data_IF_468546558827
#
_entry.id   IF_468546558827
#
_cell.length_a   1.000
_cell.length_b   1.000
_cell.length_c   1.000
_cell.angle_alpha   90.00
_cell.angle_beta   90.00
_cell.angle_gamma   90.00
#
_symmetry.space_group_name_H-M   'P 1'
#
loop_
_entity.id
_entity.type
_entity.pdbx_description
1 polymer ?
#
# COMPACT_ATOMS: atom_id res chain seq x y z
N UNK A 1 21.86 23.42 11.49
CA UNK A 1 21.28 21.94 10.73
C UNK A 1 20.77 21.84 9.54
N UNK A 2 20.87 20.80 8.50
CA UNK A 2 19.92 20.71 7.43
C UNK A 2 18.58 20.00 7.70
N UNK A 3 17.73 20.79 7.23
CA UNK A 3 16.38 20.34 7.42
C UNK A 3 15.89 19.76 6.24
N UNK A 4 15.80 18.18 6.33
CA UNK A 4 15.53 17.22 5.26
C UNK A 4 14.20 17.19 5.39
N UNK A 5 13.23 17.94 4.33
CA UNK A 5 11.80 17.80 4.03
C UNK A 5 10.90 16.44 3.70
N UNK A 6 11.94 15.06 3.56
CA UNK A 6 11.26 13.96 3.94
C UNK A 6 12.68 12.78 3.26
N UNK A 7 12.66 11.75 4.15
CA UNK A 7 13.63 10.68 4.15
C UNK A 7 13.12 9.19 3.83
N UNK A 8 13.66 8.43 3.02
CA UNK A 8 12.75 7.09 3.18
C UNK A 8 13.56 5.98 4.46
N UNK A 9 12.87 5.29 4.91
CA UNK A 9 12.89 4.54 6.16
C UNK A 9 12.32 3.01 6.00
N UNK A 10 13.14 1.91 5.36
CA UNK A 10 12.52 1.18 5.05
C UNK A 10 11.32 0.93 4.31
N UNK A 11 11.55 1.45 3.06
CA UNK A 11 10.72 2.03 2.41
C UNK A 11 9.20 2.79 2.40
N UNK A 12 9.13 2.83 3.90
CA UNK A 12 8.35 4.37 4.70
C UNK A 12 9.13 5.39 4.20
N UNK A 13 8.01 6.87 3.55
CA UNK A 13 7.97 8.14 3.63
C UNK A 13 8.08 8.55 4.97
N UNK A 14 8.70 9.04 5.51
CA UNK A 14 8.97 10.30 7.00
C UNK A 14 9.23 11.65 6.40
N UNK A 15 8.10 11.81 6.61
CA UNK A 15 8.07 13.98 6.14
C UNK A 15 7.92 14.58 7.62
N UNK A 16 8.42 15.88 7.77
CA UNK A 16 8.71 16.56 8.67
C UNK A 16 7.24 16.90 9.91
N UNK A 17 6.33 16.50 8.78
CA UNK A 17 4.61 16.45 9.14
C UNK A 17 4.09 15.20 9.72
N UNK A 18 4.79 14.11 9.89
CA UNK A 18 4.76 13.15 10.42
C UNK A 18 3.73 12.55 9.84
N UNK A 19 3.04 12.56 8.43
CA UNK A 19 1.58 12.56 7.68
C UNK A 19 2.62 10.67 7.14
N UNK A 20 1.31 10.29 7.09
CA UNK A 20 1.18 8.66 6.50
C UNK A 20 0.54 8.96 4.91
N UNK A 21 0.62 10.28 4.35
CA UNK A 21 -0.39 10.68 3.19
C UNK A 21 0.70 10.29 2.02
N UNK A 22 2.16 10.45 1.92
CA UNK A 22 3.15 10.06 0.91
C UNK A 22 3.53 8.83 0.88
N UNK A 23 3.42 7.88 2.21
CA UNK A 23 3.68 6.32 2.00
C UNK A 23 2.33 5.88 1.75
N UNK A 24 1.06 6.29 1.84
CA UNK A 24 -0.53 5.47 1.50
C UNK A 24 -0.02 5.88 0.43
N UNK A 25 0.30 6.82 -0.79
CA UNK A 25 0.14 7.04 -2.30
C UNK A 25 1.32 6.55 -2.48
N UNK A 26 2.03 6.12 -1.97
CA UNK A 26 3.67 4.81 -2.54
C UNK A 26 2.57 3.59 -3.03
N UNK A 27 2.32 3.33 -1.22
CA UNK A 27 1.84 2.00 -1.47
C UNK A 27 0.91 1.90 -1.80
N UNK A 28 -0.18 2.85 -2.65
CA UNK A 28 -1.41 2.42 -3.40
C UNK A 28 -0.45 2.15 -4.69
N UNK A 29 0.49 3.07 -5.02
CA UNK A 29 1.57 2.89 -6.50
C UNK A 29 2.18 1.58 -6.46
N UNK A 30 2.53 1.08 -5.08
CA UNK A 30 3.43 -0.45 -5.92
C UNK A 30 2.25 -1.52 -5.61
N UNK A 31 0.88 -1.36 -4.76
CA UNK A 31 -0.08 -2.13 -5.00
C UNK A 31 -0.60 -2.22 -6.14
N UNK A 32 -1.11 -1.24 -7.10
CA UNK A 32 -1.24 -1.00 -8.55
C UNK A 32 0.17 -1.61 -9.50
N UNK A 33 0.90 -1.46 -9.12
CA UNK A 33 2.29 -1.93 -10.07
C UNK A 33 2.25 -3.93 -9.70
N UNK A 34 2.39 -4.34 -8.48
CA UNK A 34 2.02 -5.81 -8.29
C UNK A 34 0.71 -6.24 -8.60
N UNK A 35 -0.38 -5.39 -8.83
CA UNK A 35 -1.98 -6.39 -9.35
C UNK A 35 -1.57 -6.07 -11.25
N UNK A 36 -0.90 -5.20 -11.67
CA UNK A 36 -0.51 -5.27 -13.41
C UNK A 36 0.13 -6.41 -13.71
N UNK A 37 1.30 -6.33 -12.58
CA UNK A 37 2.11 -8.00 -13.09
C UNK A 37 1.42 -9.17 -12.92
N UNK A 38 0.53 -9.26 -12.10
CA UNK A 38 -0.54 -10.55 -12.02
C UNK A 38 -1.29 -10.35 -13.02
N UNK A 39 -1.45 -10.00 -14.04
CA UNK A 39 -2.42 -9.46 -15.66
C UNK A 39 -2.57 -11.15 -15.76
N UNK A 40 -1.41 -12.15 -16.52
CA UNK A 40 -1.91 -13.11 -16.70
C UNK A 40 -2.42 -14.19 -15.76
N UNK A 41 -2.47 -14.08 -14.61
CA UNK A 41 -3.18 -14.51 -13.59
C UNK A 41 -4.53 -14.38 -13.48
N UNK A 42 -4.90 -12.85 -13.59
CA UNK A 42 -6.34 -12.61 -14.16
C UNK A 42 -7.07 -12.91 -15.56
N UNK A 43 -6.18 -12.77 -16.12
CA UNK A 43 -6.84 -13.50 -17.26
C UNK A 43 -6.63 -14.73 -17.75
N UNK A 44 -6.23 -15.71 -16.60
CA UNK A 44 -6.45 -17.39 -16.90
C UNK A 44 -7.59 -17.91 -16.58
N UNK A 45 -8.13 -18.27 -17.81
CA UNK A 45 -9.54 -19.32 -17.59
C UNK A 45 -9.19 -20.49 -16.62
N UNK A 46 -7.97 -20.75 -16.77
CA UNK A 46 -7.98 -22.16 -16.16
C UNK A 46 -7.56 -21.80 -14.56
N UNK A 47 -7.49 -21.00 -13.93
CA UNK A 47 -7.16 -20.27 -12.75
C UNK A 47 -8.91 -20.75 -11.99
N UNK A 48 -8.74 -20.79 -10.90
CA UNK A 48 -10.35 -20.63 -10.40
C UNK A 48 -10.39 -19.95 -9.31
N UNK A 49 -11.56 -18.81 -9.39
CA UNK A 49 -11.84 -17.70 -8.59
C UNK A 49 -11.09 -17.71 -7.16
N UNK A 50 -10.95 -18.61 -6.53
CA UNK A 50 -10.56 -18.82 -5.48
C UNK A 50 -8.86 -18.34 -5.50
N UNK A 51 -8.52 -18.81 -6.20
CA UNK A 51 -6.77 -19.00 -6.32
C UNK A 51 -6.58 -17.47 -6.96
N UNK A 52 -6.99 -16.95 -7.64
CA UNK A 52 -7.14 -15.54 -7.89
C UNK A 52 -7.50 -14.46 -6.81
N UNK A 53 -8.23 -14.71 -6.05
CA UNK A 53 -8.45 -13.95 -4.72
C UNK A 53 -7.42 -14.63 -3.47
N UNK A 54 -6.77 -15.88 -3.39
CA UNK A 54 -5.92 -15.64 -2.68
C UNK A 54 -4.55 -15.24 -3.49
N UNK A 55 -4.04 -15.20 -4.60
CA UNK A 55 -2.96 -13.99 -5.10
C UNK A 55 -2.80 -12.85 -4.48
N UNK A 56 -4.13 -12.21 -4.87
CA UNK A 56 -4.30 -10.98 -4.53
C UNK A 56 -4.85 -10.83 -3.01
N UNK A 57 -5.32 -11.44 -2.17
CA UNK A 57 -5.17 -11.02 -0.37
C UNK A 57 -3.73 -11.29 -0.36
N UNK A 58 -2.39 -12.09 -1.09
CA UNK A 58 -1.22 -12.78 -0.56
C UNK A 58 -0.11 -11.37 -1.20
N UNK A 59 -0.61 -10.96 -2.41
CA UNK A 59 0.33 -9.89 -2.67
C UNK A 59 0.06 -8.73 -2.96
N UNK A 60 -1.20 -8.53 -3.54
CA UNK A 60 -1.49 -7.22 -4.09
C UNK A 60 -2.15 -6.45 -2.42
N UNK A 61 -3.01 -7.63 -1.66
CA UNK A 61 -3.49 -6.71 -0.38
C UNK A 61 -1.99 -6.64 0.78
N UNK A 62 -1.23 -7.71 0.99
CA UNK A 62 -0.36 -7.16 1.68
C UNK A 62 0.69 -6.10 1.38
N UNK A 63 0.73 -5.79 0.15
CA UNK A 63 1.62 -4.68 0.04
C UNK A 63 1.07 -3.53 -0.27
N UNK A 64 0.02 -3.30 0.14
CA UNK A 64 -1.13 -2.33 0.59
C UNK A 64 -1.32 -1.71 1.71
N UNK A 65 -1.47 -3.40 2.55
CA UNK A 65 -1.57 -3.10 4.13
C UNK A 65 -0.36 -3.01 5.03
N UNK A 66 0.80 -2.94 4.21
CA UNK A 66 2.27 -2.84 5.17
C UNK A 66 2.63 -1.38 5.78
N UNK A 67 2.78 -1.65 6.60
CA UNK A 67 3.31 -0.27 7.36
C UNK A 67 1.66 -0.18 7.88
N UNK A 68 0.16 -0.01 7.88
CA UNK A 68 -0.72 0.56 8.09
C UNK A 68 -1.48 -0.03 9.50
N UNK A 69 -0.41 -0.48 10.45
CA UNK A 69 -0.81 -0.37 11.58
C UNK A 69 0.16 0.66 12.63
N UNK A 70 0.94 1.69 11.48
CA UNK A 70 1.79 2.60 11.77
C UNK A 70 1.25 4.40 11.58
N UNK A 71 0.11 3.85 10.80
CA UNK A 71 -0.56 4.93 9.96
C UNK A 71 -1.28 5.70 11.10
N UNK A 72 -0.47 6.98 11.49
CA UNK A 72 -1.78 7.78 12.28
C UNK A 72 -2.84 8.40 12.05
N UNK A 73 -4.08 7.36 12.72
CA UNK A 73 -5.25 7.49 12.96
C UNK A 73 -5.66 9.24 13.17
N UNK A 74 -5.75 9.62 11.60
CA UNK A 74 -6.28 11.51 12.33
C UNK A 74 -7.19 11.42 12.53
N UNK A 75 -7.66 12.15 13.57
CA UNK A 75 -9.32 12.39 13.58
C UNK A 75 -10.14 12.70 13.42
N UNK A 76 -9.82 13.48 12.00
CA UNK A 76 -10.70 13.31 10.65
C UNK A 76 -11.28 12.34 10.07
N UNK A 77 -10.39 11.26 9.74
CA UNK A 77 -10.71 10.06 9.56
C UNK A 77 -12.02 9.43 10.27
N UNK A 78 -11.61 9.05 11.54
CA UNK A 78 -12.67 8.11 12.40
C UNK A 78 -13.98 9.35 12.90
N UNK A 79 -14.15 10.72 12.40
CA UNK A 79 -15.30 11.52 12.28
C UNK A 79 -16.20 10.88 10.64
N UNK A 80 -15.24 10.52 9.97
CA UNK A 80 -16.03 10.27 8.74
C UNK A 80 -16.92 8.63 8.10
N UNK A 81 -16.40 7.86 9.27
CA UNK A 81 -17.32 6.50 9.52
C UNK A 81 -18.50 6.63 10.43
#
# INVERSE_FOLDING_TARGET
>A
MQNVESFTYLGSIIDEQGGSDADVKARIGKARAAFLQLENIWNSKQLSTNIKVRNFNTNVKAVLLYGAETWRTTTTTIKKI
#
